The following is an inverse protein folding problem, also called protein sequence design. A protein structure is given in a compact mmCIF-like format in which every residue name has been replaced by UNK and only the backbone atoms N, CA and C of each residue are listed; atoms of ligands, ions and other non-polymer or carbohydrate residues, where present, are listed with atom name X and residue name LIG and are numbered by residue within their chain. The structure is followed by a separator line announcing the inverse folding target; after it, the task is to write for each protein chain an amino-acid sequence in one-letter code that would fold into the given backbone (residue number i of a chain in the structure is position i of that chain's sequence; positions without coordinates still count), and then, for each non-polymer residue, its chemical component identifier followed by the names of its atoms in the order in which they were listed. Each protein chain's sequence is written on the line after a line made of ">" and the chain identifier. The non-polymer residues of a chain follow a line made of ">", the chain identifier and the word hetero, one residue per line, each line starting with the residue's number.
data_IF_215904918068
#
_entry.id   IF_215904918068
#
_cell.length_a   1.000
_cell.length_b   1.000
_cell.length_c   1.000
_cell.angle_alpha   90.00
_cell.angle_beta   90.00
_cell.angle_gamma   90.00
#
_symmetry.space_group_name_H-M   'P 1'
#
loop_
_entity.id
_entity.type
_entity.pdbx_description
1 polymer ?
#
# COMPACT_ATOMS: atom_id res chain seq x y z
N UNK A 1 -10.16 -83.77 34.96
CA UNK A 1 -10.62 -81.90 33.98
C UNK A 1 -9.75 -80.71 35.00
N UNK A 2 -8.86 -80.61 34.74
CA UNK A 2 -8.49 -79.22 35.55
C UNK A 2 -7.65 -78.82 34.40
N UNK A 3 -8.30 -77.49 33.25
CA UNK A 3 -7.67 -76.90 32.44
C UNK A 3 -7.40 -75.33 33.13
N UNK A 4 -5.89 -75.50 33.13
CA UNK A 4 -5.52 -74.16 33.87
C UNK A 4 -5.58 -72.92 32.52
N UNK A 5 -6.16 -72.06 32.45
CA UNK A 5 -6.10 -71.14 31.38
C UNK A 5 -5.42 -70.21 31.89
N UNK A 6 -4.17 -69.78 31.39
CA UNK A 6 -3.09 -68.85 31.06
C UNK A 6 -3.72 -67.53 30.60
N UNK A 7 -3.53 -66.08 31.49
CA UNK A 7 -4.15 -65.19 31.41
C UNK A 7 -2.36 -64.32 30.65
N UNK A 8 -2.17 -64.22 29.61
CA UNK A 8 -0.95 -63.31 28.95
C UNK A 8 -1.64 -61.34 28.91
N UNK A 9 -1.00 -60.79 30.32
CA UNK A 9 -1.06 -59.29 30.16
C UNK A 9 -0.45 -58.78 29.07
N UNK A 10 -1.07 -58.12 27.82
CA UNK A 10 -0.49 -57.16 27.12
C UNK A 10 -0.02 -55.91 27.43
N UNK A 11 0.99 -55.70 27.80
CA UNK A 11 1.50 -53.83 28.38
C UNK A 11 0.90 -53.24 26.94
N UNK A 12 0.33 -52.05 26.99
CA UNK A 12 0.40 -51.09 25.66
C UNK A 12 1.24 -50.17 25.93
N UNK A 13 2.12 -49.82 25.46
CA UNK A 13 2.83 -48.72 25.63
C UNK A 13 2.45 -47.59 25.09
N UNK A 14 1.33 -46.70 25.32
CA UNK A 14 1.42 -45.50 25.03
C UNK A 14 2.08 -44.54 24.97
N UNK A 15 2.66 -44.34 23.84
CA UNK A 15 3.48 -43.48 22.66
C UNK A 15 2.59 -41.85 23.04
N UNK A 16 2.95 -40.69 24.06
CA UNK A 16 2.09 -39.51 24.04
C UNK A 16 3.07 -38.37 22.78
N UNK A 17 1.93 -38.46 21.77
CA UNK A 17 1.69 -37.57 20.63
C UNK A 17 2.22 -36.22 21.41
N UNK A 18 2.96 -35.41 21.45
CA UNK A 18 3.24 -33.69 22.26
C UNK A 18 2.42 -33.22 21.29
N UNK A 19 1.35 -32.86 20.92
CA UNK A 19 0.89 -31.70 20.39
C UNK A 19 1.47 -30.60 20.75
N UNK A 20 2.46 -30.24 19.85
CA UNK A 20 3.31 -29.25 19.78
C UNK A 20 2.29 -28.56 19.18
N UNK A 21 1.82 -26.74 19.63
CA UNK A 21 1.09 -25.82 19.09
C UNK A 21 2.00 -25.01 18.45
N UNK A 22 2.26 -25.25 16.81
CA UNK A 22 2.97 -24.59 16.04
C UNK A 22 2.72 -22.87 16.12
N UNK A 23 3.51 -22.06 16.79
CA UNK A 23 3.73 -20.95 16.10
C UNK A 23 3.81 -21.25 14.76
N UNK A 24 3.06 -19.51 14.09
CA UNK A 24 3.49 -19.90 12.42
C UNK A 24 4.12 -18.42 12.69
N UNK A 25 5.01 -18.59 11.74
CA UNK A 25 5.15 -17.04 10.93
C UNK A 25 4.89 -16.41 10.16
N UNK A 26 3.87 -15.08 10.09
CA UNK A 26 3.32 -14.65 8.92
C UNK A 26 4.89 -13.65 8.45
N UNK A 27 4.97 -14.63 7.14
CA UNK A 27 5.83 -13.67 6.20
C UNK A 27 5.51 -12.60 5.19
N UNK A 28 6.64 -11.89 4.99
CA UNK A 28 6.77 -10.54 4.32
C UNK A 28 7.80 -10.73 3.59
N UNK A 29 7.90 -10.42 2.30
CA UNK A 29 8.83 -10.64 1.12
C UNK A 29 9.26 -9.51 0.64
N UNK A 30 10.33 -8.95 0.66
CA UNK A 30 11.78 -7.95 0.62
C UNK A 30 11.05 -6.83 0.98
N UNK A 31 10.99 -7.22 2.47
CA UNK A 31 11.11 -6.37 4.10
C UNK A 31 12.05 -6.36 4.67
N UNK A 32 13.16 -5.24 5.06
CA UNK A 32 13.67 -5.41 6.23
C UNK A 32 12.67 -4.71 7.47
N UNK A 33 13.03 -4.65 8.79
CA UNK A 33 12.00 -3.94 9.75
C UNK A 33 13.95 -3.96 10.44
N UNK A 34 13.77 -2.30 10.66
CA UNK A 34 15.04 -1.80 10.97
C UNK A 34 15.03 -2.11 12.77
N UNK A 35 16.33 -2.09 12.99
CA UNK A 35 16.83 -2.14 14.37
C UNK A 35 16.32 -3.93 14.91
N UNK A 36 16.36 -3.17 16.66
CA UNK A 36 16.12 -4.10 17.43
C UNK A 36 16.40 -5.98 17.68
N UNK A 37 17.26 -5.72 16.74
CA UNK A 37 18.27 -7.03 16.84
C UNK A 37 18.71 -7.76 18.25
N UNK A 38 18.45 -8.87 18.40
CA UNK A 38 18.58 -9.32 19.88
C UNK A 38 19.77 -10.51 19.46
N UNK A 39 19.67 -11.08 18.37
CA UNK A 39 20.28 -12.58 18.38
C UNK A 39 20.77 -12.26 16.73
N UNK A 40 21.60 -13.56 16.18
CA UNK A 40 21.59 -13.62 14.33
C UNK A 40 22.03 -15.05 14.78
N UNK A 41 21.53 -15.59 13.61
CA UNK A 41 22.14 -17.04 13.40
C UNK A 41 22.11 -17.09 11.66
N UNK A 42 22.85 -18.58 11.23
CA UNK A 42 22.96 -18.94 9.95
C UNK A 42 21.40 -19.87 9.40
N UNK A 43 20.88 -19.57 8.44
CA UNK A 43 19.66 -20.72 7.96
C UNK A 43 19.59 -20.46 6.44
N UNK A 44 19.42 -21.66 6.27
CA UNK A 44 19.30 -22.01 3.99
C UNK A 44 18.43 -20.97 3.93
N UNK A 45 17.39 -20.66 4.49
CA UNK A 45 15.96 -20.60 4.30
C UNK A 45 15.12 -19.42 4.98
N UNK A 46 14.51 -18.97 4.84
CA UNK A 46 13.28 -17.59 6.09
C UNK A 46 12.61 -18.99 7.03
N UNK A 47 11.92 -20.05 6.53
CA UNK A 47 10.95 -20.93 7.75
C UNK A 47 11.80 -21.17 8.86
N UNK A 48 13.65 -21.58 8.45
CA UNK A 48 14.28 -21.97 9.90
C UNK A 48 14.42 -21.15 10.15
N UNK A 49 14.09 -19.32 9.95
CA UNK A 49 14.67 -18.35 11.03
C UNK A 49 13.39 -18.34 11.16
N UNK A 50 12.32 -18.61 11.24
CA UNK A 50 10.76 -18.34 11.64
C UNK A 50 11.03 -19.63 13.26
N UNK A 51 11.59 -21.01 12.98
CA UNK A 51 11.85 -22.15 14.03
C UNK A 51 12.98 -21.44 15.15
N UNK A 52 13.98 -20.49 14.57
CA UNK A 52 15.12 -20.30 15.47
C UNK A 52 14.05 -18.29 16.15
N UNK A 53 13.61 -18.12 15.90
CA UNK A 53 12.56 -16.86 16.55
C UNK A 53 11.81 -17.63 17.71
N UNK A 54 11.15 -18.86 17.30
CA UNK A 54 10.18 -19.51 17.98
C UNK A 54 10.93 -19.80 19.64
N UNK A 55 12.19 -20.47 19.72
CA UNK A 55 12.82 -21.07 20.99
C UNK A 55 13.66 -19.52 21.40
N UNK A 56 13.87 -18.64 20.72
CA UNK A 56 14.44 -17.61 20.94
C UNK A 56 13.76 -16.73 22.09
N UNK A 57 14.39 -16.86 23.48
CA UNK A 57 13.31 -15.64 23.99
C UNK A 57 13.75 -14.38 23.49
N UNK A 58 12.14 -13.95 23.63
CA UNK A 58 12.01 -12.11 23.71
C UNK A 58 11.82 -11.69 22.31
N UNK A 59 12.25 -12.93 21.01
CA UNK A 59 12.00 -13.23 19.80
C UNK A 59 10.74 -12.65 19.77
N UNK A 60 10.02 -12.11 18.72
CA UNK A 60 8.80 -11.84 18.01
C UNK A 60 8.44 -11.47 16.58
N UNK A 61 9.60 -11.38 16.29
CA UNK A 61 9.91 -10.88 14.46
C UNK A 61 11.79 -11.43 14.16
N UNK A 62 11.44 -11.73 12.58
CA UNK A 62 13.22 -11.80 12.62
C UNK A 62 12.95 -11.28 11.03
N UNK A 63 14.00 -11.45 10.83
CA UNK A 63 14.18 -10.41 8.97
C UNK A 63 15.30 -11.51 8.28
N UNK A 64 15.10 -12.18 7.73
CA UNK A 64 16.31 -13.08 6.93
C UNK A 64 16.69 -12.52 5.31
N UNK A 65 17.71 -12.64 5.31
CA UNK A 65 18.44 -12.00 3.94
C UNK A 65 19.63 -12.68 3.63
N UNK A 66 20.12 -13.25 2.77
CA UNK A 66 21.70 -13.62 1.95
C UNK A 66 22.05 -14.46 2.88
N UNK A 67 21.20 -15.78 3.73
CA UNK A 67 21.48 -17.07 4.79
C UNK A 67 21.51 -16.42 5.94
N UNK A 68 21.52 -15.17 5.99
CA UNK A 68 21.55 -14.79 7.65
C UNK A 68 20.04 -14.44 8.39
N UNK A 69 20.06 -14.40 9.64
CA UNK A 69 18.58 -14.55 10.02
C UNK A 69 19.25 -13.65 11.26
N UNK A 70 18.07 -12.52 11.46
CA UNK A 70 18.49 -11.50 12.68
C UNK A 70 17.33 -11.80 13.36
N UNK A 71 17.03 -12.07 14.30
CA UNK A 71 16.32 -12.45 15.38
C UNK A 71 15.50 -10.97 16.12
N UNK A 72 14.72 -10.19 16.16
CA UNK A 72 14.58 -8.92 16.68
C UNK A 72 13.38 -9.24 17.91
N UNK A 73 13.44 -8.39 18.61
CA UNK A 73 12.27 -8.40 20.13
C UNK A 73 11.43 -7.46 20.07
N UNK A 74 11.05 -6.39 18.52
CA UNK A 74 10.31 -5.56 18.09
C UNK A 74 10.07 -5.18 16.94
N UNK A 75 9.05 -4.62 16.33
CA UNK A 75 8.97 -4.21 15.05
C UNK A 75 8.93 -3.15 14.48
N UNK A 76 10.68 -2.61 13.82
CA UNK A 76 10.69 -1.79 14.04
C UNK A 76 10.11 -1.09 12.09
N UNK A 77 10.67 0.34 11.83
CA UNK A 77 10.34 0.51 10.45
C UNK A 77 10.33 -0.29 9.28
N UNK A 78 9.55 -0.49 8.42
CA UNK A 78 9.35 -1.41 7.22
C UNK A 78 10.46 -0.88 6.33
N UNK A 79 11.34 -1.40 5.61
CA UNK A 79 12.48 -1.09 4.66
C UNK A 79 12.35 -1.66 3.57
N UNK A 80 12.70 -1.45 2.04
CA UNK A 80 12.65 -2.11 1.37
C UNK A 80 13.97 -2.38 0.83
N UNK A 81 14.06 -3.58 1.19
CA UNK A 81 15.21 -4.68 0.89
C UNK A 81 14.57 -5.65 0.14
N UNK A 82 15.27 -5.78 -1.18
CA UNK A 82 15.03 -6.85 -2.07
C UNK A 82 15.95 -7.81 -1.90
N UNK A 83 15.32 -9.19 -1.94
CA UNK A 83 15.57 -11.03 -1.43
C UNK A 83 15.61 -10.82 0.19
N UNK A 84 15.30 -10.15 0.79
CA UNK A 84 15.26 -10.15 2.42
C UNK A 84 13.55 -11.06 2.12
N UNK A 85 13.33 -11.77 3.32
CA UNK A 85 12.27 -12.09 3.80
C UNK A 85 11.76 -12.19 5.34
N UNK A 86 11.28 -11.19 6.28
CA UNK A 86 10.58 -11.07 6.91
C UNK A 86 9.84 -11.99 7.76
N UNK A 87 9.47 -12.33 8.78
CA UNK A 87 8.77 -13.08 9.52
C UNK A 87 8.50 -12.68 11.31
N UNK A 88 6.79 -12.26 11.51
CA UNK A 88 6.61 -12.04 12.38
C UNK A 88 5.69 -13.35 13.50
N UNK A 89 5.91 -13.30 14.52
CA UNK A 89 5.55 -14.88 15.14
C UNK A 89 3.95 -14.58 15.48
N UNK A 90 3.18 -15.24 14.48
CA UNK A 90 1.79 -14.86 14.86
C UNK A 90 1.47 -15.59 15.96
N UNK A 91 0.72 -15.13 16.87
CA UNK A 91 0.18 -16.04 17.70
C UNK A 91 -0.77 -17.10 17.06
N UNK A 92 -1.03 -18.28 17.19
CA UNK A 92 -2.11 -19.24 16.52
C UNK A 92 -3.43 -18.51 16.43
N UNK A 93 -3.94 -17.87 15.50
CA UNK A 93 -5.51 -17.36 15.76
C UNK A 93 -6.21 -18.79 15.49
N UNK A 94 -6.93 -18.82 16.51
CA UNK A 94 -8.26 -19.66 16.34
C UNK A 94 -8.76 -19.75 15.51
N UNK A 95 -9.45 -20.73 14.87
CA UNK A 95 -10.14 -20.70 12.98
C UNK A 95 -11.21 -19.42 13.42
N UNK A 96 -11.31 -18.40 13.52
CA UNK A 96 -12.91 -17.69 13.27
C UNK A 96 -13.29 -17.58 12.09
N UNK A 97 -14.54 -18.40 12.43
CA UNK A 97 -15.54 -18.59 11.49
C UNK A 97 -16.03 -16.87 11.69
N UNK A 98 -15.52 -15.89 11.07
CA UNK A 98 -16.18 -15.05 10.19
C UNK A 98 -17.05 -15.22 9.16
N UNK A 99 -18.23 -14.60 9.29
CA UNK A 99 -19.14 -14.49 7.83
C UNK A 99 -17.99 -13.89 6.77
N UNK A 100 -18.05 -14.40 5.61
CA UNK A 100 -17.15 -13.62 4.41
C UNK A 100 -17.83 -11.83 4.10
N UNK A 101 -17.47 -11.47 5.06
CA UNK A 101 -18.02 -10.14 4.76
C UNK A 101 -16.87 -10.07 3.10
N UNK A 102 -17.64 -9.95 1.65
CA UNK A 102 -17.49 -9.70 0.46
C UNK A 102 -16.46 -8.32 0.76
N UNK A 103 -15.32 -8.65 1.19
CA UNK A 103 -14.56 -7.06 0.69
C UNK A 103 -13.89 -7.39 -0.49
N UNK A 104 -14.79 -6.64 -1.61
CA UNK A 104 -14.31 -6.11 -3.40
C UNK A 104 -13.02 -5.27 -2.95
N UNK A 105 -12.01 -5.64 -3.65
CA UNK A 105 -10.74 -4.40 -3.33
C UNK A 105 -11.81 -2.90 -4.97
N UNK A 106 -11.27 -2.48 -3.99
CA UNK A 106 -11.93 -1.01 -5.34
C UNK A 106 -10.31 -0.46 -5.36
N UNK A 107 -10.05 -0.25 -6.73
CA UNK A 107 -8.70 0.22 -6.89
C UNK A 107 -9.51 1.97 -7.09
N UNK A 108 -8.34 2.73 -6.25
CA UNK A 108 -8.74 4.16 -6.77
C UNK A 108 -7.45 4.40 -7.35
N UNK A 109 -7.68 5.26 -8.45
CA UNK A 109 -6.82 5.41 -9.44
C UNK A 109 -5.60 6.68 -9.12
N UNK A 110 -5.16 7.70 -9.07
CA UNK A 110 -4.00 8.46 -8.87
C UNK A 110 -4.80 8.95 -7.73
N UNK A 111 -4.56 7.72 -6.40
CA UNK A 111 -4.49 7.99 -4.84
C UNK A 111 -3.41 7.61 -4.41
N UNK A 112 -3.14 8.39 -3.72
CA UNK A 112 -1.61 8.20 -2.79
C UNK A 112 -2.59 7.96 -1.26
N UNK A 113 -2.30 6.72 -0.72
CA UNK A 113 -2.52 6.28 0.99
C UNK A 113 -1.90 6.36 1.82
N UNK A 114 -1.45 7.78 2.80
CA UNK A 114 -0.92 7.82 3.36
C UNK A 114 -0.26 6.95 4.74
N UNK A 115 0.90 6.35 5.16
CA UNK A 115 1.14 5.21 6.32
C UNK A 115 0.78 4.11 6.13
N UNK A 116 1.29 3.40 7.09
CA UNK A 116 0.72 2.51 7.35
C UNK A 116 1.29 1.23 6.76
N UNK A 117 2.23 1.45 6.09
CA UNK A 117 2.87 0.45 5.47
C UNK A 117 3.91 -0.73 6.23
N UNK A 118 3.41 -1.98 5.58
CA UNK A 118 3.48 -3.14 6.74
C UNK A 118 4.36 -3.92 5.86
N UNK A 119 4.74 -3.72 4.61
CA UNK A 119 5.35 -4.48 3.53
C UNK A 119 5.22 -4.45 2.43
N UNK A 120 5.69 -4.99 1.17
CA UNK A 120 6.10 -4.65 0.00
C UNK A 120 5.81 -6.14 -0.76
N UNK A 121 4.73 -5.96 -1.82
CA UNK A 121 4.88 -7.09 -3.20
C UNK A 121 4.92 -7.01 -4.61
N UNK A 122 5.21 -7.44 -5.59
CA UNK A 122 5.78 -7.09 -6.96
C UNK A 122 4.92 -7.60 -7.70
N UNK A 123 4.15 -6.90 -8.33
CA UNK A 123 3.19 -6.99 -9.16
C UNK A 123 2.87 -6.05 -10.54
N UNK A 124 2.86 -6.58 -11.59
CA UNK A 124 2.73 -5.78 -12.45
C UNK A 124 1.26 -5.24 -13.47
N UNK A 125 0.22 -5.83 -12.20
CA UNK A 125 -1.27 -5.34 -12.20
C UNK A 125 -1.42 -4.60 -10.99
N UNK A 126 -1.90 -3.87 -10.43
CA UNK A 126 -2.42 -3.18 -9.58
C UNK A 126 -3.70 -4.07 -8.79
N UNK A 127 -4.63 -4.33 -10.05
CA UNK A 127 -5.40 -5.47 -9.17
C UNK A 127 -4.91 -6.58 -8.77
N UNK A 128 -4.01 -7.06 -8.72
CA UNK A 128 -3.71 -8.22 -8.14
C UNK A 128 -3.06 -7.79 -6.76
N UNK A 129 -2.92 -6.70 -6.36
CA UNK A 129 -2.51 -6.68 -5.15
C UNK A 129 -3.26 -6.85 -4.01
N UNK A 130 -4.59 -6.92 -4.53
CA UNK A 130 -6.01 -7.28 -3.72
C UNK A 130 -5.35 -8.64 -3.13
N UNK A 131 -5.31 -9.57 -4.07
CA UNK A 131 -4.70 -11.15 -3.51
C UNK A 131 -3.14 -10.55 -2.53
N UNK A 132 -2.67 -10.06 -2.51
CA UNK A 132 -1.19 -10.19 -1.99
C UNK A 132 -1.75 -9.08 -0.57
N UNK A 133 -2.91 -8.49 -0.46
CA UNK A 133 -3.63 -7.93 0.66
C UNK A 133 -4.42 -8.81 1.45
N UNK A 134 -5.36 -9.42 0.94
CA UNK A 134 -5.78 -10.47 1.50
C UNK A 134 -4.86 -11.66 2.00
N UNK A 135 -3.65 -11.66 1.35
CA UNK A 135 -2.99 -12.98 2.12
C UNK A 135 -2.19 -12.44 3.28
N UNK A 136 -1.86 -11.46 3.38
CA UNK A 136 -1.03 -10.23 4.52
C UNK A 136 -1.85 -10.09 5.50
N UNK A 137 -1.30 -11.12 6.85
CA UNK A 137 -2.32 -11.00 8.08
C UNK A 137 -1.83 -9.30 8.24
N UNK A 138 -3.23 -8.38 8.91
CA UNK A 138 -3.22 -7.35 9.51
C UNK A 138 -3.09 -6.13 7.97
N UNK A 139 -2.95 -7.04 6.77
CA UNK A 139 -3.39 -5.98 5.81
C UNK A 139 -4.62 -5.48 4.96
N UNK A 140 -5.47 -3.85 5.34
CA UNK A 140 -6.52 -3.39 5.02
C UNK A 140 -6.74 -2.73 4.25
N UNK A 141 -5.65 -1.98 3.12
CA UNK A 141 -5.29 -1.37 2.42
C UNK A 141 -4.37 -1.56 1.54
N UNK A 142 -3.62 -0.89 0.09
CA UNK A 142 -2.68 -0.99 -0.73
C UNK A 142 -2.35 -0.17 -1.51
N UNK A 143 -1.14 0.56 -2.01
CA UNK A 143 -0.90 1.42 -2.73
C UNK A 143 -0.46 0.83 -4.25
N UNK A 144 -0.47 1.04 -5.33
CA UNK A 144 0.34 0.37 -6.31
C UNK A 144 1.10 1.81 -6.87
N UNK A 145 2.60 1.40 -6.95
CA UNK A 145 3.31 2.37 -7.62
C UNK A 145 4.63 1.25 -8.35
N UNK A 146 4.66 1.61 -9.88
CA UNK A 146 6.03 1.11 -11.02
C UNK A 146 5.76 -0.43 -10.07
N UNK A 147 5.19 -1.19 -10.34
CA UNK A 147 5.11 -2.76 -10.04
C UNK A 147 5.35 -2.80 -8.57
N UNK A 148 4.90 -2.39 -7.75
CA UNK A 148 5.20 -2.55 -6.46
C UNK A 148 4.40 -2.31 -5.55
N UNK A 149 3.39 -3.40 -4.88
CA UNK A 149 2.32 -3.20 -4.04
C UNK A 149 2.69 -2.78 -2.60
N UNK A 150 2.81 -1.55 -2.23
CA UNK A 150 2.67 -0.84 -0.78
C UNK A 150 1.37 -1.80 0.21
N UNK A 151 1.53 -3.08 0.90
CA UNK A 151 0.79 -3.24 1.67
C UNK A 151 0.83 -2.36 3.13
N UNK A 152 -1.00 -2.12 3.48
CA UNK A 152 -0.91 -1.22 4.24
C UNK A 152 -2.09 -2.00 5.46
N UNK A 153 -1.11 -1.97 7.03
CA UNK A 153 -2.28 -1.87 8.17
C UNK A 153 -3.51 -1.16 7.72
N UNK A 154 -3.88 -0.11 7.33
CA UNK A 154 -5.00 0.65 7.73
C UNK A 154 -5.34 1.19 6.91
N UNK A 155 -6.53 1.92 6.29
CA UNK A 155 -6.19 2.95 4.54
C UNK A 155 -5.61 4.37 4.98
N UNK A 156 -5.12 4.82 5.84
CA UNK A 156 -4.50 6.02 6.15
C UNK A 156 -5.34 7.02 5.33
N UNK A 157 -5.31 8.63 5.15
CA UNK A 157 -6.00 9.47 4.89
C UNK A 157 -5.32 9.45 3.16
N UNK A 158 -6.21 9.63 2.43
CA UNK A 158 -6.34 9.98 0.99
C UNK A 158 -5.68 11.13 0.82
N UNK A 159 -4.71 11.33 -0.36
CA UNK A 159 -3.96 12.46 -1.33
C UNK A 159 -3.77 12.04 -2.67
N UNK A 160 -4.70 12.91 -3.31
CA UNK A 160 -4.74 13.01 -4.75
C UNK A 160 -2.81 13.02 -5.00
N UNK A 161 -2.48 11.83 -5.65
CA UNK A 161 -0.89 12.18 -6.96
C UNK A 161 -1.26 13.19 -7.60
N UNK A 162 0.41 14.09 -7.81
CA UNK A 162 0.40 15.12 -8.71
C UNK A 162 -0.41 14.38 -10.07
N UNK A 163 -1.41 15.49 -10.63
CA UNK A 163 -2.09 15.45 -11.75
C UNK A 163 -2.67 14.14 -11.86
N UNK A 164 -3.43 13.88 -11.04
CA UNK A 164 -4.99 12.96 -10.66
C UNK A 164 -5.63 13.42 -11.50
N UNK A 165 -6.49 12.54 -11.98
CA UNK A 165 -8.22 13.01 -12.32
C UNK A 165 -8.90 13.61 -11.68
N UNK A 166 -10.01 14.39 -11.74
CA UNK A 166 -10.35 15.67 -11.35
C UNK A 166 -11.86 14.28 -10.75
N UNK A 167 -12.05 13.52 -11.12
CA UNK A 167 -12.83 11.74 -11.00
C UNK A 167 -12.65 11.13 -9.61
N UNK A 168 -11.31 10.99 -9.53
CA UNK A 168 -10.23 10.64 -8.46
C UNK A 168 -10.67 11.52 -7.31
N UNK A 169 -10.84 12.81 -7.30
CA UNK A 169 -10.76 13.62 -5.72
C UNK A 169 -12.04 12.94 -5.13
N UNK A 170 -12.16 13.42 -3.97
CA UNK A 170 -12.44 13.31 -2.80
C UNK A 170 -13.37 14.49 -2.60
N UNK A 171 -14.84 14.32 -2.46
CA UNK A 171 -15.24 16.04 -2.05
C UNK A 171 -14.85 16.80 -1.27
N UNK A 172 -13.93 16.57 -0.35
CA UNK A 172 -13.31 17.64 0.44
C UNK A 172 -11.86 18.02 -0.23
N UNK A 173 -11.28 17.08 -1.44
CA UNK A 173 -10.36 17.72 -2.21
C UNK A 173 -10.92 18.36 -3.48
N UNK A 174 -11.87 18.01 -3.47
CA UNK A 174 -12.95 19.04 -4.49
C UNK A 174 -12.84 20.60 -4.37
N UNK A 175 -13.79 20.49 -2.81
CA UNK A 175 -13.89 21.86 -2.08
C UNK A 175 -12.76 22.42 -2.13
N UNK A 176 -11.87 21.57 -1.33
CA UNK A 176 -10.41 22.31 -1.35
C UNK A 176 -9.79 23.44 -2.85
N UNK A 177 -10.12 22.45 -4.00
CA UNK A 177 -9.66 23.22 -4.88
C UNK A 177 -10.55 24.13 -5.27
N UNK A 178 -12.19 23.77 -5.89
CA UNK A 178 -12.57 25.28 -5.84
C UNK A 178 -12.71 26.04 -4.84
N UNK A 179 -12.11 26.33 -3.83
CA UNK A 179 -12.10 27.38 -3.19
C UNK A 179 -10.77 28.11 -2.89
N UNK A 180 -9.87 27.36 -3.47
CA UNK A 180 -8.81 28.13 -3.66
C UNK A 180 -8.57 29.10 -5.39
N UNK A 181 -9.03 28.24 -6.08
CA UNK A 181 -9.53 28.98 -7.34
C UNK A 181 -10.33 30.50 -7.19
N UNK A 182 -11.88 30.39 -6.35
CA UNK A 182 -12.39 31.63 -5.56
C UNK A 182 -11.39 32.60 -5.21
N UNK A 183 -10.86 31.93 -4.26
CA UNK A 183 -9.59 33.09 -3.49
C UNK A 183 -8.68 33.83 -4.70
N UNK A 184 -8.21 32.79 -6.09
CA UNK A 184 -7.66 33.34 -6.98
C UNK A 184 -8.04 33.92 -7.54
N UNK A 185 -9.22 34.15 -7.97
CA UNK A 185 -10.27 34.86 -8.75
C UNK A 185 -10.34 36.28 -7.70
N UNK A 186 -11.34 36.28 -6.91
CA UNK A 186 -11.27 37.25 -5.83
C UNK A 186 -9.77 38.53 -5.71
N UNK A 187 -8.80 37.75 -5.96
CA UNK A 187 -7.41 38.50 -5.60
C UNK A 187 -6.76 38.67 -7.34
N UNK A 188 -7.60 38.53 -8.48
CA UNK A 188 -7.27 38.87 -9.26
C UNK A 188 -5.80 38.17 -10.00
N UNK A 189 -5.65 37.13 -9.36
CA UNK A 189 -4.65 36.26 -9.50
C UNK A 189 -4.87 35.21 -10.59
N UNK A 190 -6.19 34.48 -10.82
CA UNK A 190 -6.51 34.02 -11.94
C UNK A 190 -6.30 34.61 -13.04
N UNK A 191 -6.86 36.05 -13.17
CA UNK A 191 -6.72 36.96 -14.13
C UNK A 191 -5.19 37.08 -14.52
N UNK A 192 -4.02 37.53 -13.91
CA UNK A 192 -2.98 37.43 -13.93
C UNK A 192 -2.44 36.08 -14.95
N UNK A 193 -3.01 35.23 -14.90
CA UNK A 193 -2.73 33.85 -15.16
C UNK A 193 -2.99 33.81 -17.00
N UNK A 194 -3.85 34.17 -17.19
CA UNK A 194 -4.77 34.45 -18.27
C UNK A 194 -4.43 35.59 -19.25
N UNK A 195 -4.30 36.13 -18.84
CA UNK A 195 -3.25 37.28 -19.19
C UNK A 195 -1.85 37.01 -19.72
N UNK A 196 -0.94 36.63 -18.66
CA UNK A 196 -0.01 35.86 -18.97
C UNK A 196 0.02 34.56 -20.56
N UNK A 197 -0.97 34.02 -20.15
CA UNK A 197 -1.16 33.54 -21.80
C UNK A 197 -1.49 34.23 -22.67
N UNK A 198 -2.31 35.23 -22.76
CA UNK A 198 -2.46 35.69 -23.86
C UNK A 198 -1.15 36.85 -24.56
N UNK A 199 -0.30 36.75 -23.40
CA UNK A 199 0.72 38.08 -23.97
C UNK A 199 1.60 37.68 -24.99
N UNK A 200 1.42 38.64 -25.81
CA UNK A 200 1.89 38.51 -27.30
C UNK A 200 3.55 37.40 -28.08
N UNK A 201 4.41 37.78 -26.51
CA UNK A 201 5.74 37.15 -27.06
C UNK A 201 5.86 35.59 -26.41
N UNK A 202 5.22 36.02 -25.33
CA UNK A 202 5.43 34.52 -24.61
C UNK A 202 3.94 33.75 -24.94
N UNK A 203 2.65 33.98 -25.60
CA UNK A 203 2.09 33.44 -26.93
C UNK A 203 2.73 32.50 -28.20
N UNK A 204 3.13 33.22 -29.04
CA UNK A 204 4.08 33.14 -29.92
C UNK A 204 5.65 32.35 -29.82
N UNK A 205 5.78 32.24 -28.57
CA UNK A 205 7.09 31.00 -27.89
C UNK A 205 5.84 30.08 -27.49
N UNK A 206 5.07 29.89 -26.88
CA UNK A 206 4.62 28.44 -26.76
C UNK A 206 3.34 28.20 -27.36
N UNK A 207 2.91 28.58 -28.84
CA UNK A 207 2.11 28.00 -29.60
C UNK A 207 3.15 27.78 -30.93
N UNK A 208 2.56 26.43 -31.63
CA UNK A 208 3.15 26.33 -33.14
C UNK A 208 5.07 26.11 -33.26
N UNK A 209 5.28 26.18 -32.12
CA UNK A 209 6.82 25.67 -31.98
C UNK A 209 7.16 23.86 -31.28
N UNK A 210 8.57 23.96 -31.34
CA UNK A 210 9.24 22.84 -30.19
C UNK A 210 8.97 23.16 -29.06
N UNK A 211 8.89 24.18 -28.41
CA UNK A 211 8.50 24.54 -27.02
C UNK A 211 7.17 24.28 -25.98
N UNK A 212 6.19 23.81 -27.17
CA UNK A 212 4.19 23.93 -26.45
C UNK A 212 4.64 23.18 -25.23
N UNK A 213 5.17 22.23 -25.43
CA UNK A 213 4.62 21.08 -23.92
C UNK A 213 5.96 21.95 -22.37
N UNK A 214 7.05 22.58 -23.21
CA UNK A 214 7.58 22.89 -21.96
C UNK A 214 7.15 24.03 -21.62
N UNK A 215 6.78 25.36 -22.00
CA UNK A 215 6.30 26.17 -21.84
C UNK A 215 4.75 25.78 -21.12
N UNK A 216 3.77 25.12 -21.47
CA UNK A 216 2.48 24.97 -20.94
C UNK A 216 2.47 24.26 -19.23
N UNK A 217 4.26 23.42 -19.31
CA UNK A 217 4.74 22.71 -18.41
C UNK A 217 5.29 23.67 -17.41
N UNK A 218 5.54 24.90 -17.76
CA UNK A 218 6.59 25.65 -16.41
C UNK A 218 4.99 27.03 -16.17
N UNK A 219 3.80 26.92 -16.96
CA UNK A 219 2.75 27.61 -16.54
C UNK A 219 1.89 26.86 -16.03
N UNK A 220 1.77 25.47 -15.73
CA UNK A 220 0.81 25.38 -15.11
C UNK A 220 1.39 24.60 -13.60
N UNK A 221 2.90 24.91 -13.88
CA UNK A 221 3.53 24.39 -12.28
C UNK A 221 3.46 26.13 -11.50
N UNK A 222 3.63 27.07 -12.30
CA UNK A 222 3.43 28.80 -11.82
C UNK A 222 2.05 28.68 -11.50
N UNK A 223 1.29 27.82 -11.85
CA UNK A 223 -0.56 27.94 -12.05
C UNK A 223 -0.66 27.41 -9.87
N UNK A 224 -0.17 26.28 -10.13
CA UNK A 224 -0.34 25.38 -8.79
C UNK A 224 0.23 26.29 -7.75
N UNK A 225 1.78 26.81 -7.85
CA UNK A 225 2.24 27.06 -6.80
C UNK A 225 1.60 28.25 -6.26
N UNK A 226 1.36 29.40 -7.39
CA UNK A 226 0.63 30.32 -6.89
C UNK A 226 -0.81 30.03 -6.10
N UNK A 227 -1.71 28.44 -6.50
CA UNK A 227 -2.64 28.34 -5.28
C UNK A 227 -2.30 27.81 -4.40
N UNK A 228 -0.82 27.27 -4.32
CA UNK A 228 -0.53 26.67 -3.06
C UNK A 228 -0.01 27.88 -2.01
N UNK A 229 0.41 29.18 -2.92
CA UNK A 229 0.92 30.40 -2.04
C UNK A 229 -0.72 31.16 -1.32
N UNK A 230 -1.85 30.29 -1.51
CA UNK A 230 -3.30 31.21 -0.56
C UNK A 230 -3.27 31.13 0.88
N UNK A 231 -2.58 29.86 1.54
CA UNK A 231 -2.62 29.54 2.55
C UNK A 231 -2.10 27.89 3.11
N UNK A 232 -1.80 27.77 4.29
CA UNK A 232 -1.00 26.40 4.27
C UNK A 232 -2.26 25.18 4.49
N UNK A 233 -3.51 25.74 3.94
CA UNK A 233 -4.75 24.33 3.83
C UNK A 233 -4.54 23.82 2.59
N UNK A 234 -3.65 24.78 1.51
CA UNK A 234 -3.55 24.97 0.31
C UNK A 234 -2.24 24.34 -0.39
N UNK A 235 -1.15 23.75 0.69
CA UNK A 235 0.40 23.55 0.94
C UNK A 235 0.38 22.28 -0.32
N UNK A 236 -0.46 21.57 -0.26
CA UNK A 236 -0.54 20.18 -0.71
C UNK A 236 -1.55 19.99 -1.95
N UNK A 237 -2.06 21.38 -2.59
CA UNK A 237 -3.02 21.10 -3.45
C UNK A 237 -1.87 20.99 -4.92
N UNK A 238 -2.75 20.04 -5.68
CA UNK A 238 -2.45 19.96 -7.22
C UNK A 238 -3.43 20.09 -8.33
N UNK A 239 -2.81 20.55 -9.57
CA UNK A 239 -4.24 20.39 -10.40
C UNK A 239 -4.32 19.26 -10.99
N UNK A 240 -5.74 18.95 -10.60
CA UNK A 240 -6.03 18.05 -11.02
C UNK A 240 -6.48 18.47 -12.82
N UNK A 241 -6.74 16.78 -13.94
CA UNK A 241 -6.99 16.71 -14.76
C UNK A 241 -8.62 16.35 -15.33
N UNK A 242 -8.81 16.70 -16.12
CA UNK A 242 -9.83 15.99 -17.01
C UNK A 242 -10.19 15.10 -17.94
N UNK A 243 -10.07 13.81 -17.26
CA UNK A 243 -10.19 12.31 -18.19
C UNK A 243 -11.23 12.08 -18.97
N UNK A 244 -10.77 12.40 -20.39
CA UNK A 244 -11.72 13.11 -21.75
C UNK A 244 -11.77 11.75 -22.07
N UNK A 245 -10.87 11.08 -21.99
CA UNK A 245 -11.03 9.49 -22.78
C UNK A 245 -11.57 8.62 -22.17
N UNK A 246 -11.56 8.12 -20.57
CA UNK A 246 -12.93 7.36 -19.50
C UNK A 246 -14.00 8.24 -19.49
N UNK A 247 -13.83 9.22 -19.69
CA UNK A 247 -15.42 10.27 -19.75
C UNK A 247 -16.03 10.13 -20.82
N UNK A 248 -15.37 9.90 -21.99
CA UNK A 248 -16.15 9.30 -23.24
C UNK A 248 -16.29 8.02 -22.88
N UNK A 249 -15.15 7.23 -23.08
CA UNK A 249 -15.72 5.55 -22.80
C UNK A 249 -17.15 5.03 -22.09
N UNK A 250 -17.36 5.83 -20.38
CA UNK A 250 -18.25 5.63 -19.68
C UNK A 250 -19.72 6.33 -20.62
N UNK A 251 -19.50 7.54 -21.14
CA UNK A 251 -20.91 7.86 -21.78
C UNK A 251 -21.15 7.17 -23.06
N UNK A 252 -20.42 6.42 -23.43
CA UNK A 252 -21.14 5.23 -24.85
C UNK A 252 -21.39 3.87 -24.12
N UNK A 253 -21.15 3.84 -23.07
CA UNK A 253 -21.91 2.52 -22.38
C UNK A 253 -22.76 2.77 -21.22
N UNK A 254 -23.19 4.32 -21.21
CA UNK A 254 -24.62 4.22 -20.25
C UNK A 254 -25.66 4.33 -20.81
N UNK A 255 -26.73 3.38 -20.71
CA UNK A 255 -27.77 3.08 -21.75
C UNK A 255 -28.23 4.89 -21.52
N UNK A 256 -28.81 5.25 -23.06
CA UNK A 256 -29.86 6.32 -22.97
C UNK A 256 -30.49 5.85 -22.30
N UNK A 257 -30.68 7.27 -21.43
CA UNK A 257 -31.84 7.41 -20.66
C UNK A 257 -32.84 8.12 -21.62
N UNK A 258 -34.04 7.07 -21.67
CA UNK A 258 -35.41 7.18 -22.46
C UNK A 258 -35.51 8.35 -21.31
N UNK A 259 -35.61 9.83 -22.57
CA UNK A 259 -36.50 10.97 -22.36
C UNK A 259 -37.64 10.81 -22.81
#
# INVERSE_FOLDING_TARGET
>A
MVSKAFQVAATVLALAVDIVSGQTCSEFRNVDFDGYDISTTNRANPTECCADCEITPNCKLYNWFDGVCYLKSAQGSSILLPGAVSGILGMASAPTTSKPIHSTCSILPDVDLDGGDIGATYQSDPANCCADCKSTLGCKAYNWFDGVCYLKNARGNSYPLPGASWDALTAAEKETFVSAIEIAMDRGLYQKFVLIHQEQMGNREAHGTCVFLFWHRKYLLGFENMLRSLGDQYKCLTLPYWDYVQNYATMQNTPQAQR
#
